data_IF_479621476974
#
_entry.id   IF_479621476974
#
_cell.length_a   1.000
_cell.length_b   1.000
_cell.length_c   1.000
_cell.angle_alpha   90.00
_cell.angle_beta   90.00
_cell.angle_gamma   90.00
#
_symmetry.space_group_name_H-M   'P 1'
#
loop_
_entity.id
_entity.type
_entity.pdbx_description
1 polymer ?
#
# COMPACT_ATOMS: atom_id res chain seq x y z
N UNK A 1 17.74 -1.78 -37.32
CA UNK A 1 17.55 -2.43 -36.69
C UNK A 1 18.92 -3.64 -35.73
N UNK A 2 20.19 -3.72 -35.70
CA UNK A 2 21.04 -4.28 -35.62
C UNK A 2 20.72 -5.20 -34.55
N UNK A 3 21.36 -6.45 -34.02
CA UNK A 3 21.90 -6.99 -33.07
C UNK A 3 22.24 -6.62 -32.08
N UNK A 4 22.86 -5.06 -32.14
CA UNK A 4 23.53 -4.26 -31.14
C UNK A 4 22.47 -3.75 -30.54
N UNK A 5 21.86 -3.22 -31.38
CA UNK A 5 20.73 -1.92 -30.58
C UNK A 5 20.08 -2.93 -29.74
N UNK A 6 19.46 -3.96 -29.85
CA UNK A 6 18.17 -4.76 -29.49
C UNK A 6 18.86 -5.24 -27.63
N UNK A 7 20.24 -5.46 -28.06
CA UNK A 7 20.86 -6.02 -27.15
C UNK A 7 21.07 -4.59 -25.86
N UNK A 8 21.29 -3.02 -26.36
CA UNK A 8 21.47 -2.23 -25.73
C UNK A 8 19.67 -2.34 -25.05
N UNK A 9 19.11 -1.99 -25.86
CA UNK A 9 17.59 -1.72 -25.40
C UNK A 9 17.43 -2.49 -24.17
N UNK A 10 17.46 -4.12 -24.14
CA UNK A 10 17.64 -5.16 -23.25
C UNK A 10 18.46 -5.06 -22.02
N UNK A 11 19.42 -4.27 -22.00
CA UNK A 11 19.93 -4.06 -21.02
C UNK A 11 19.34 -2.65 -20.19
N UNK A 12 18.77 -1.67 -20.89
CA UNK A 12 18.14 -0.36 -20.49
C UNK A 12 16.78 -0.66 -19.83
N UNK A 13 16.46 -1.77 -20.54
CA UNK A 13 15.19 -2.22 -19.50
C UNK A 13 15.26 -3.36 -18.81
N UNK A 14 16.23 -4.04 -18.73
CA UNK A 14 16.39 -4.76 -17.69
C UNK A 14 17.19 -4.31 -15.99
N UNK A 15 17.59 -2.66 -16.41
CA UNK A 15 18.28 -1.72 -15.18
C UNK A 15 17.05 -0.87 -15.39
N UNK A 16 15.76 -0.62 -16.17
CA UNK A 16 14.35 0.30 -15.32
C UNK A 16 13.93 -0.48 -14.64
N UNK A 17 13.65 -1.69 -15.10
CA UNK A 17 13.45 -2.58 -14.37
C UNK A 17 13.34 -2.83 -12.82
N UNK A 18 14.62 -3.24 -12.80
CA UNK A 18 14.84 -3.43 -11.28
C UNK A 18 14.81 -1.85 -10.74
N UNK A 19 14.70 -0.74 -11.12
CA UNK A 19 14.69 0.28 -10.48
C UNK A 19 13.22 0.41 -10.06
N UNK A 20 12.21 0.31 -10.78
CA UNK A 20 11.27 0.72 -10.91
C UNK A 20 10.37 -0.95 -10.34
N UNK A 21 11.05 -1.58 -10.03
CA UNK A 21 10.63 -2.75 -8.87
C UNK A 21 10.59 -2.22 -7.36
N UNK A 22 12.39 -1.66 -7.24
CA UNK A 22 12.89 -1.42 -6.11
C UNK A 22 11.77 -0.32 -5.63
N UNK A 23 11.84 0.72 -6.65
CA UNK A 23 10.67 1.74 -6.03
C UNK A 23 9.19 1.46 -5.60
N UNK A 24 8.45 0.68 -6.51
CA UNK A 24 7.38 -0.07 -6.18
C UNK A 24 6.90 -0.36 -5.30
N UNK A 25 8.15 -1.37 -4.55
CA UNK A 25 7.89 -1.86 -3.31
C UNK A 25 8.50 -0.88 -2.22
N UNK A 26 8.95 0.55 -2.06
CA UNK A 26 8.80 1.05 -1.30
C UNK A 26 7.44 1.96 -1.23
N UNK A 27 6.75 1.91 -2.49
CA UNK A 27 5.52 2.72 -2.32
C UNK A 27 4.45 1.93 -1.53
N UNK A 28 4.79 0.76 -1.60
CA UNK A 28 4.06 -0.52 -1.29
C UNK A 28 4.04 -0.46 0.50
N UNK A 29 4.29 0.47 0.99
CA UNK A 29 4.63 0.55 2.61
C UNK A 29 2.65 0.94 3.13
N UNK A 30 1.83 0.38 3.19
CA UNK A 30 0.59 0.37 3.65
C UNK A 30 0.39 1.40 4.71
N UNK A 31 -0.22 2.32 4.78
CA UNK A 31 -0.02 3.50 5.68
C UNK A 31 -1.03 3.02 6.15
N UNK A 32 -1.35 3.45 7.76
CA UNK A 32 -2.49 3.09 8.55
C UNK A 32 -3.85 4.56 8.04
N UNK A 33 -4.94 3.81 7.50
CA UNK A 33 -5.46 4.09 7.28
C UNK A 33 -6.40 5.33 8.23
N UNK A 34 -6.63 5.55 9.57
CA UNK A 34 -6.61 6.31 10.96
C UNK A 34 -5.56 7.41 10.89
N UNK A 35 -4.47 6.94 11.46
CA UNK A 35 -3.25 7.88 11.62
C UNK A 35 -2.13 8.23 10.13
N UNK A 36 -2.43 7.94 8.97
CA UNK A 36 -1.51 7.72 8.09
C UNK A 36 0.06 7.31 8.52
N UNK A 37 0.75 6.67 9.57
CA UNK A 37 1.72 5.87 9.69
C UNK A 37 1.90 4.93 9.01
N UNK A 38 3.37 4.72 8.59
CA UNK A 38 4.00 3.53 7.88
C UNK A 38 3.80 2.15 8.38
N UNK A 39 2.88 1.27 7.96
CA UNK A 39 2.70 0.21 8.95
C UNK A 39 4.56 -0.57 8.68
N UNK A 40 5.31 -0.98 9.98
CA UNK A 40 6.26 -1.73 10.04
C UNK A 40 6.31 -3.30 10.54
N UNK A 41 5.32 -3.50 11.29
CA UNK A 41 5.20 -4.68 11.87
C UNK A 41 3.47 -4.96 12.09
N UNK A 42 3.17 -5.73 12.02
CA UNK A 42 1.32 -6.13 12.48
C UNK A 42 0.50 -5.41 12.20
N UNK A 43 0.28 -5.28 10.74
CA UNK A 43 -1.13 -4.85 10.33
C UNK A 43 -2.23 -5.17 10.48
N UNK A 44 -3.08 -4.50 11.09
CA UNK A 44 -4.51 -4.78 11.85
C UNK A 44 -5.35 -5.09 10.40
N UNK A 45 -5.96 -5.70 9.93
CA UNK A 45 -6.80 -6.06 8.90
C UNK A 45 -8.38 -5.58 9.41
N UNK A 46 -8.55 -4.78 8.63
CA UNK A 46 -10.27 -4.91 8.88
C UNK A 46 -10.98 -4.88 7.36
N UNK A 47 -12.10 -5.85 7.39
CA UNK A 47 -12.91 -5.38 6.34
C UNK A 47 -14.43 -4.81 6.52
N UNK A 48 -14.79 -3.35 6.00
CA UNK A 48 -15.78 -3.42 6.32
C UNK A 48 -16.66 -3.07 4.93
N UNK A 49 -17.88 -3.33 5.01
CA UNK A 49 -18.86 -2.82 3.26
C UNK A 49 -17.55 -3.04 2.13
N UNK A 50 -17.13 -4.24 2.36
CA UNK A 50 -16.54 -5.00 1.25
C UNK A 50 -14.84 -4.00 1.08
N UNK A 51 -14.64 -3.47 1.73
CA UNK A 51 -13.28 -2.46 1.49
C UNK A 51 -12.37 -2.79 2.73
N UNK A 52 -11.18 -3.70 1.94
CA UNK A 52 -10.20 -3.61 3.08
C UNK A 52 -9.33 -2.54 3.53
N UNK A 53 -9.63 -2.27 5.26
CA UNK A 53 -8.55 -1.27 5.29
C UNK A 53 -7.53 -1.82 6.79
N UNK A 54 -6.43 -1.00 6.47
CA UNK A 54 -5.02 -1.76 7.04
C UNK A 54 -4.66 -0.68 8.26
N UNK A 55 -4.23 -0.89 9.30
CA UNK A 55 -4.10 -0.41 10.18
C UNK A 55 -2.70 -0.21 10.67
N UNK A 56 -2.02 0.65 11.74
CA UNK A 56 -0.80 0.52 12.04
C UNK A 56 -0.75 -0.83 13.72
N UNK A 57 -2.05 -0.43 14.48
CA UNK A 57 -2.63 -1.13 15.56
C UNK A 57 -3.87 -1.28 15.55
N UNK A 58 -3.91 -1.84 16.75
CA UNK A 58 -5.65 -2.63 17.16
C UNK A 58 -6.48 -1.40 17.39
N UNK A 59 -5.78 -0.13 18.55
CA UNK A 59 -6.50 0.95 19.23
C UNK A 59 -6.95 1.82 17.66
N UNK A 60 -6.14 1.82 16.75
CA UNK A 60 -6.53 2.74 15.23
C UNK A 60 -7.41 1.94 14.60
N UNK A 61 -7.71 0.25 14.49
CA UNK A 61 -8.85 -0.35 13.84
C UNK A 61 -9.77 0.29 14.69
N UNK A 62 -9.89 -0.11 16.18
CA UNK A 62 -10.95 0.06 16.84
C UNK A 62 -11.87 1.46 17.07
N UNK A 63 -10.74 2.51 16.84
CA UNK A 63 -11.21 4.21 16.99
C UNK A 63 -12.11 4.33 15.41
N UNK A 64 -11.54 3.51 14.44
CA UNK A 64 -12.19 3.94 13.07
C UNK A 64 -13.63 2.81 13.13
N UNK A 65 -13.96 1.73 13.66
CA UNK A 65 -14.94 1.47 14.06
C UNK A 65 -16.19 2.09 14.89
N UNK A 66 -15.82 2.73 16.07
CA UNK A 66 -16.46 3.66 16.85
C UNK A 66 -16.54 5.02 16.00
N UNK A 67 -15.73 5.17 15.07
CA UNK A 67 -16.08 6.84 14.76
C UNK A 67 -17.34 6.14 13.45
N UNK A 68 -17.35 5.06 13.09
CA UNK A 68 -18.03 4.67 12.05
C UNK A 68 -19.47 4.54 12.93
N UNK A 69 -18.99 3.60 13.99
CA UNK A 69 -20.77 3.53 14.51
C UNK A 69 -21.29 4.59 14.52
N UNK A 70 -20.58 5.57 14.98
CA UNK A 70 -21.40 7.64 15.41
C UNK A 70 -21.80 7.54 14.37
N UNK A 71 -21.11 7.94 12.83
CA UNK A 71 -21.55 8.19 11.88
C UNK A 71 -22.72 7.57 11.37
N UNK A 72 -22.95 6.02 11.18
CA UNK A 72 -24.16 5.49 11.38
C UNK A 72 -25.68 6.01 11.64
N UNK A 73 -25.49 6.27 12.82
CA UNK A 73 -26.80 6.63 13.62
C UNK A 73 -27.06 8.50 13.81
N UNK A 74 -27.06 8.42 12.20
CA UNK A 74 -27.20 10.13 11.98
C UNK A 74 -28.40 9.88 10.93
N UNK A 75 -29.31 8.62 10.52
CA UNK A 75 -30.52 8.52 9.38
C UNK A 75 -31.99 8.68 10.08
#
# INVERSE_FOLDING_TARGET
MTVGDLALIALIALVAYVKIRKFRRRRDMDRCAMCGRLIAERPVELSVDGVKYLFCCEHCASAFLSSREEAGVRR
#
